data_IF_346388124798
#
_entry.id   IF_346388124798
#
_cell.length_a   1.000
_cell.length_b   1.000
_cell.length_c   1.000
_cell.angle_alpha   90.00
_cell.angle_beta   90.00
_cell.angle_gamma   90.00
#
_symmetry.space_group_name_H-M   'P 1'
#
loop_
_entity.id
_entity.type
_entity.pdbx_description
1 polymer ?
#
# COMPACT_ATOMS: atom_id res chain seq x y z
N UNK A 1 -25.21 -5.72 -6.79
CA UNK A 1 -24.19 -5.99 -8.12
C UNK A 1 -23.07 -5.28 -8.28
N UNK A 2 -21.85 -5.22 -8.05
CA UNK A 2 -20.71 -4.76 -7.76
C UNK A 2 -20.28 -3.57 -8.61
N UNK A 3 -19.92 -2.30 -8.10
CA UNK A 3 -19.81 -1.34 -8.92
C UNK A 3 -18.10 -1.37 -9.42
N UNK A 4 -18.45 -0.37 -10.80
CA UNK A 4 -16.48 -0.56 -10.94
C UNK A 4 -15.97 -0.23 -10.55
N UNK A 5 -16.13 1.00 -9.47
CA UNK A 5 -15.55 1.65 -8.54
C UNK A 5 -14.77 0.32 -7.37
N UNK A 6 -15.69 -0.40 -7.11
CA UNK A 6 -15.32 -1.34 -6.73
C UNK A 6 -14.43 -2.14 -6.91
N UNK A 7 -14.52 -2.64 -8.15
CA UNK A 7 -13.87 -3.89 -8.58
C UNK A 7 -12.08 -3.15 -9.02
N UNK A 8 -12.39 -1.88 -9.37
CA UNK A 8 -10.87 -1.22 -9.32
C UNK A 8 -10.03 -1.22 -8.04
N UNK A 9 -11.09 -0.74 -6.99
CA UNK A 9 -10.31 -0.63 -5.50
C UNK A 9 -9.69 -1.63 -4.61
N UNK A 10 -10.81 -3.17 -5.31
CA UNK A 10 -9.90 -4.46 -5.00
C UNK A 10 -8.98 -4.58 -5.69
N UNK A 11 -8.97 -4.63 -7.12
CA UNK A 11 -7.34 -4.97 -7.89
C UNK A 11 -6.57 -4.06 -7.40
N UNK A 12 -6.72 -2.82 -7.30
CA UNK A 12 -5.70 -2.00 -6.38
C UNK A 12 -4.81 -2.76 -5.26
N UNK A 13 -6.00 -3.00 -4.22
CA UNK A 13 -5.78 -3.72 -3.25
C UNK A 13 -5.20 -5.21 -3.15
N UNK A 14 -5.07 -6.10 -3.88
CA UNK A 14 -4.66 -6.89 -4.37
C UNK A 14 -3.23 -6.88 -4.68
N UNK A 15 -3.16 -5.94 -5.71
CA UNK A 15 -1.93 -6.05 -6.33
C UNK A 15 -0.87 -5.25 -5.02
N UNK A 16 -1.39 -4.71 -4.51
CA UNK A 16 -0.54 -3.99 -2.99
C UNK A 16 0.14 -4.87 -2.50
N UNK A 17 -0.96 -6.27 -1.90
CA UNK A 17 -0.88 -7.09 -1.13
C UNK A 17 0.41 -8.17 -1.52
N UNK A 18 -0.21 -8.46 -2.62
CA UNK A 18 0.80 -9.66 -3.40
C UNK A 18 2.32 -8.79 -3.34
N UNK A 19 2.57 -7.46 -3.28
CA UNK A 19 3.67 -6.91 -3.81
C UNK A 19 4.07 -6.55 -2.16
N UNK A 20 3.31 -6.95 -1.13
CA UNK A 20 3.95 -6.60 0.40
C UNK A 20 4.68 -8.05 0.59
N UNK A 21 3.84 -9.50 -0.02
CA UNK A 21 4.33 -10.40 0.08
C UNK A 21 5.50 -11.01 -0.76
N UNK A 22 5.71 -10.63 -1.60
CA UNK A 22 6.83 -10.76 -2.58
C UNK A 22 8.30 -10.00 -2.05
N UNK A 23 8.23 -9.17 -1.26
CA UNK A 23 9.03 -8.66 -0.37
C UNK A 23 9.13 -8.71 0.95
N UNK A 24 8.68 -10.09 1.19
CA UNK A 24 8.39 -10.20 2.60
C UNK A 24 8.65 -9.38 3.89
N UNK A 25 7.28 -8.58 3.52
CA UNK A 25 6.74 -7.32 4.23
C UNK A 25 5.26 -8.29 4.86
N UNK A 26 4.68 -7.70 6.10
CA UNK A 26 3.77 -8.07 6.54
C UNK A 26 2.59 -7.16 5.80
N UNK A 27 1.88 -7.45 4.85
CA UNK A 27 0.70 -6.65 4.31
C UNK A 27 -0.10 -5.50 5.06
N UNK A 28 -0.91 -6.05 6.41
CA UNK A 28 -1.26 -5.20 6.88
C UNK A 28 -0.43 -4.26 7.52
N UNK A 29 0.41 -4.06 8.01
CA UNK A 29 1.33 -3.09 8.84
C UNK A 29 1.69 -2.24 7.49
N UNK A 30 2.32 -2.67 6.57
CA UNK A 30 2.93 -2.07 5.35
C UNK A 30 1.50 -0.91 4.31
N UNK A 31 0.14 -1.70 4.63
CA UNK A 31 -0.95 -1.21 4.15
C UNK A 31 -1.32 0.17 4.68
N UNK A 32 -1.49 -0.60 6.35
CA UNK A 32 -1.52 0.87 7.23
C UNK A 32 -0.49 1.72 7.39
N UNK A 33 0.85 1.88 6.86
CA UNK A 33 1.96 2.73 6.84
C UNK A 33 2.32 3.60 5.49
N UNK A 34 1.42 2.96 4.61
CA UNK A 34 1.58 3.49 3.28
C UNK A 34 0.04 4.65 3.30
N UNK A 35 -1.39 3.83 4.00
CA UNK A 35 -2.26 5.08 4.36
C UNK A 35 -2.16 6.02 5.48
N UNK A 36 -1.42 5.97 6.01
CA UNK A 36 -0.93 6.69 7.08
C UNK A 36 0.04 8.04 6.67
N UNK A 37 1.05 7.52 5.64
CA UNK A 37 1.31 8.36 4.81
C UNK A 37 0.90 9.42 4.02
N UNK A 38 -0.55 8.59 3.04
CA UNK A 38 -0.89 9.47 1.97
C UNK A 38 -1.06 10.87 2.00
N UNK A 39 -1.71 11.38 3.12
CA UNK A 39 -2.24 12.66 3.03
C UNK A 39 -1.87 13.50 3.03
N UNK A 40 -0.20 13.67 3.51
CA UNK A 40 0.72 14.25 3.88
C UNK A 40 2.25 13.96 2.34
N UNK A 41 2.19 13.09 1.49
CA UNK A 41 2.63 12.38 0.91
C UNK A 41 2.68 13.28 -0.69
N UNK A 42 3.88 13.45 -0.96
CA UNK A 42 3.64 14.36 -2.71
C UNK A 42 3.35 13.40 -3.58
N UNK A 43 2.57 13.32 -4.40
CA UNK A 43 2.16 12.66 -5.85
C UNK A 43 3.89 12.14 -6.98
N UNK A 44 4.69 13.26 -6.76
CA UNK A 44 5.82 13.04 -7.38
C UNK A 44 6.66 12.18 -6.41
N UNK A 45 6.75 11.58 -5.30
CA UNK A 45 7.53 11.16 -4.38
C UNK A 45 7.02 9.41 -4.24
N UNK A 46 6.05 8.90 -5.47
CA UNK A 46 5.51 7.69 -4.77
C UNK A 46 6.69 6.30 -4.86
N UNK A 47 8.16 6.32 -5.09
CA UNK A 47 8.78 5.44 -5.10
C UNK A 47 9.25 5.61 -3.50
N UNK A 48 8.89 6.51 -2.81
CA UNK A 48 9.52 6.50 -1.63
C UNK A 48 8.26 5.38 -0.67
N UNK A 49 7.68 5.23 -1.45
CA UNK A 49 6.25 3.89 -0.49
C UNK A 49 6.40 2.75 -1.36
N UNK A 50 7.38 2.55 -1.62
CA UNK A 50 7.69 1.06 -2.57
C UNK A 50 8.03 0.33 -0.95
N UNK A 51 7.69 -1.19 -1.51
CA UNK A 51 8.02 -2.05 -0.90
C UNK A 51 9.65 -2.06 0.28
N UNK A 52 10.55 -1.72 -0.44
CA UNK A 52 12.00 -1.63 -0.15
C UNK A 52 12.16 -0.94 0.92
N UNK A 53 11.18 0.74 0.89
CA UNK A 53 11.17 1.71 1.82
C UNK A 53 10.41 1.45 2.23
N UNK A 54 9.59 0.17 2.88
CA UNK A 54 8.49 0.29 4.22
C UNK A 54 9.73 0.25 5.43
N UNK A 55 9.24 0.89 6.32
CA UNK A 55 9.68 0.82 7.96
C UNK A 55 8.69 0.63 8.48
N UNK A 56 8.76 -0.46 9.49
CA UNK A 56 7.79 -0.96 10.80
C UNK A 56 7.39 0.41 11.65
N UNK A 57 5.76 1.05 11.52
CA UNK A 57 5.49 1.71 12.40
C UNK A 57 5.87 1.44 13.94
N UNK A 58 6.69 1.94 14.57
CA UNK A 58 6.79 2.03 15.75
C UNK A 58 5.55 2.51 16.67
N UNK A 59 5.58 1.78 17.69
CA UNK A 59 4.90 2.06 19.07
C UNK A 59 4.61 3.00 19.65
#
# INVERSE_FOLDING_TARGET
MGSIGGGKAAAIAYTLIETAKMNDVDPEARLTWVLQRLPDHKINRIDELMPWNWQPVKA
#
